data_IF_052439149590
#
_entry.id   IF_052439149590
#
_cell.length_a   1.000
_cell.length_b   1.000
_cell.length_c   1.000
_cell.angle_alpha   90.00
_cell.angle_beta   90.00
_cell.angle_gamma   90.00
#
_symmetry.space_group_name_H-M   'P 1'
#
loop_
_entity.id
_entity.type
_entity.pdbx_description
1 polymer ?
#
# COMPACT_ATOMS: atom_id res chain seq x y z
N UNK A 1 43.64 27.82 -39.63
CA UNK A 1 42.80 29.21 -40.17
C UNK A 1 41.79 28.46 -40.66
N UNK A 2 40.19 29.09 -40.73
CA UNK A 2 39.31 29.07 -41.50
C UNK A 2 38.04 29.72 -41.00
N UNK A 3 36.96 30.23 -41.91
CA UNK A 3 35.66 31.12 -41.72
C UNK A 3 35.13 30.62 -41.85
N UNK A 4 33.62 31.19 -41.13
CA UNK A 4 32.45 31.17 -41.69
C UNK A 4 31.47 29.40 -40.83
N UNK A 5 30.18 30.08 -41.12
CA UNK A 5 29.36 31.24 -40.15
C UNK A 5 28.20 30.60 -39.84
N UNK A 6 27.60 31.67 -39.32
CA UNK A 6 25.99 31.16 -38.73
C UNK A 6 24.78 31.05 -39.41
N UNK A 7 24.04 30.29 -39.36
CA UNK A 7 22.91 30.08 -40.40
C UNK A 7 21.61 29.92 -39.49
N UNK A 8 20.98 30.63 -38.68
CA UNK A 8 19.84 30.54 -37.25
C UNK A 8 18.45 29.93 -38.33
N UNK A 9 17.59 28.88 -38.58
CA UNK A 9 16.39 29.21 -39.24
C UNK A 9 15.06 28.69 -38.12
N UNK A 10 15.05 29.84 -37.69
CA UNK A 10 13.58 29.64 -36.88
C UNK A 10 12.49 29.34 -37.65
N UNK A 11 11.46 28.39 -37.32
CA UNK A 11 9.87 28.36 -37.48
C UNK A 11 9.35 28.68 -36.43
N UNK A 12 7.98 29.28 -36.50
CA UNK A 12 7.28 29.66 -35.61
C UNK A 12 6.04 29.69 -36.54
N UNK A 13 5.10 29.15 -35.20
CA UNK A 13 3.48 29.23 -35.49
C UNK A 13 3.14 28.22 -36.14
N UNK A 14 1.54 27.40 -36.17
CA UNK A 14 0.55 28.00 -35.66
C UNK A 14 0.09 26.95 -34.55
N UNK A 15 -0.40 27.65 -33.43
CA UNK A 15 -1.21 26.91 -32.40
C UNK A 15 -2.96 27.18 -32.85
N UNK A 16 -3.27 25.85 -33.15
CA UNK A 16 -4.70 25.62 -34.09
C UNK A 16 -5.70 25.56 -32.51
N UNK A 17 -6.32 25.96 -31.55
CA UNK A 17 -7.54 25.75 -31.22
C UNK A 17 -8.52 25.89 -31.40
N UNK A 18 -8.98 24.12 -31.66
CA UNK A 18 -10.86 24.15 -32.04
C UNK A 18 -11.56 23.91 -31.26
N UNK A 19 -12.85 24.65 -30.71
CA UNK A 19 -13.37 24.80 -30.14
C UNK A 19 -14.56 23.82 -29.83
N UNK A 20 -15.25 23.38 -29.21
CA UNK A 20 -16.42 22.82 -28.78
C UNK A 20 -17.21 22.00 -29.52
N UNK A 21 -17.05 21.47 -29.94
CA UNK A 21 -18.62 20.56 -30.80
C UNK A 21 -19.68 19.79 -29.64
N UNK A 22 -20.70 20.62 -29.13
CA UNK A 22 -21.81 20.48 -28.52
C UNK A 22 -22.39 19.19 -29.38
N UNK A 23 -23.02 18.46 -28.05
CA UNK A 23 -23.84 17.04 -29.15
C UNK A 23 -25.24 17.48 -29.52
N UNK A 24 -25.94 17.42 -30.15
CA UNK A 24 -27.43 16.70 -31.27
C UNK A 24 -27.47 15.81 -30.68
N UNK A 25 -28.56 15.34 -29.94
CA UNK A 25 -29.88 14.55 -29.54
C UNK A 25 -30.95 14.99 -30.89
N UNK A 26 -31.26 13.67 -31.16
CA UNK A 26 -32.82 13.24 -31.58
C UNK A 26 -32.71 12.27 -32.02
N UNK A 27 -33.78 11.76 -31.72
CA UNK A 27 -34.91 10.82 -32.17
C UNK A 27 -35.17 10.81 -33.23
N UNK A 28 -35.63 9.15 -34.16
CA UNK A 28 -36.78 8.89 -34.79
C UNK A 28 -36.14 7.47 -35.37
N UNK A 29 -37.53 6.49 -35.13
CA UNK A 29 -37.34 4.95 -35.74
C UNK A 29 -37.84 5.15 -37.20
N UNK A 30 -37.64 3.91 -37.74
CA UNK A 30 -38.52 3.26 -39.03
C UNK A 30 -37.98 2.00 -39.83
N UNK A 31 -38.10 1.27 -39.18
CA UNK A 31 -38.46 -0.55 -40.02
C UNK A 31 -38.51 -0.53 -41.05
N UNK A 32 -37.32 -1.66 -41.47
CA UNK A 32 -37.74 -2.46 -42.90
C UNK A 32 -37.04 -1.96 -44.27
N UNK A 33 -37.27 -2.47 -45.77
CA UNK A 33 -37.72 -3.91 -45.61
C UNK A 33 -36.44 -4.49 -46.61
N UNK A 34 -35.64 -5.60 -46.49
CA UNK A 34 -35.16 -6.45 -47.59
C UNK A 34 -34.32 -6.19 -49.26
N UNK A 35 -33.52 -7.17 -49.68
CA UNK A 35 -33.65 -8.71 -49.55
C UNK A 35 -32.17 -9.16 -50.80
N UNK A 36 -31.34 -9.96 -50.29
CA UNK A 36 -31.63 -11.56 -50.37
C UNK A 36 -30.49 -12.66 -50.44
N UNK A 37 -30.65 -13.89 -50.71
CA UNK A 37 -30.43 -15.20 -50.53
C UNK A 37 -28.91 -15.34 -51.34
N UNK A 38 -28.60 -16.07 -50.28
CA UNK A 38 -27.25 -16.98 -49.94
C UNK A 38 -27.11 -18.30 -48.70
N UNK A 39 -28.07 -19.02 -48.72
CA UNK A 39 -28.45 -20.50 -48.70
C UNK A 39 -27.00 -21.47 -48.61
N UNK A 40 -26.90 -21.75 -47.46
CA UNK A 40 -26.66 -23.67 -47.63
C UNK A 40 -27.45 -23.49 -46.45
N UNK A 41 -27.52 -25.28 -46.04
CA UNK A 41 -28.30 -25.68 -45.43
C UNK A 41 -27.27 -26.76 -44.33
N UNK A 42 -27.25 -26.76 -43.16
CA UNK A 42 -27.19 -27.65 -42.61
C UNK A 42 -27.80 -27.93 -41.16
N UNK A 43 -28.32 -29.06 -40.18
CA UNK A 43 -29.22 -29.13 -39.27
C UNK A 43 -28.82 -30.37 -38.49
N UNK A 44 -28.37 -29.34 -37.34
CA UNK A 44 -27.99 -30.66 -36.30
C UNK A 44 -29.03 -30.23 -35.17
N UNK A 45 -29.47 -31.38 -33.80
CA UNK A 45 -30.71 -31.45 -32.93
C UNK A 45 -30.11 -30.31 -32.10
N UNK A 46 -30.72 -29.80 -31.32
CA UNK A 46 -30.87 -29.38 -29.68
C UNK A 46 -31.04 -30.80 -29.02
N UNK A 47 -30.47 -31.23 -28.33
CA UNK A 47 -30.22 -32.09 -27.05
C UNK A 47 -30.27 -31.42 -25.64
N UNK A 48 -31.34 -31.71 -25.15
CA UNK A 48 -31.71 -31.31 -23.46
C UNK A 48 -30.78 -32.23 -22.93
N UNK A 49 -29.77 -32.82 -22.73
CA UNK A 49 -29.53 -33.29 -21.41
C UNK A 49 -29.25 -32.43 -20.32
N UNK A 50 -30.86 -32.98 -19.19
CA UNK A 50 -30.89 -32.70 -17.94
C UNK A 50 -29.79 -33.60 -16.92
N UNK A 51 -28.71 -33.25 -16.25
CA UNK A 51 -28.57 -33.80 -15.33
C UNK A 51 -28.54 -33.58 -14.19
N UNK A 52 -29.01 -34.26 -13.28
CA UNK A 52 -29.31 -34.64 -11.98
C UNK A 52 -28.08 -33.85 -11.12
N UNK A 53 -28.31 -32.86 -10.37
CA UNK A 53 -27.54 -32.51 -9.08
C UNK A 53 -27.98 -32.73 -8.16
N UNK A 54 -27.54 -34.28 -8.16
CA UNK A 54 -27.38 -35.31 -6.62
C UNK A 54 -26.91 -34.69 -5.39
N UNK A 55 -27.79 -34.28 -4.51
CA UNK A 55 -26.76 -33.14 -3.63
C UNK A 55 -26.70 -34.08 -2.54
N UNK A 56 -25.20 -34.11 -2.63
CA UNK A 56 -24.17 -34.95 -1.69
C UNK A 56 -24.39 -34.22 0.29
N UNK A 57 -25.06 -33.98 0.68
CA UNK A 57 -24.76 -33.41 2.00
C UNK A 57 -24.24 -34.21 2.89
N UNK A 58 -22.72 -33.61 3.00
CA UNK A 58 -21.68 -34.38 3.97
C UNK A 58 -21.64 -33.67 5.14
N UNK A 59 -23.06 -34.57 5.98
CA UNK A 59 -23.15 -33.40 7.58
C UNK A 59 -21.89 -34.49 8.72
N UNK A 60 -21.10 -33.06 8.93
CA UNK A 60 -19.66 -33.16 9.85
C UNK A 60 -20.32 -33.08 11.11
N UNK A 61 -20.63 -34.59 11.42
CA UNK A 61 -21.11 -34.37 12.88
C UNK A 61 -20.12 -33.54 13.84
N UNK A 62 -19.88 -33.03 14.78
CA UNK A 62 -18.94 -32.23 15.95
C UNK A 62 -19.69 -32.95 17.20
N UNK A 63 -18.69 -34.56 16.85
CA UNK A 63 -19.02 -34.97 18.87
C UNK A 63 -18.24 -34.42 19.01
N UNK A 64 -18.84 -33.92 20.21
CA UNK A 64 -18.82 -32.63 21.77
C UNK A 64 -19.02 -34.06 22.74
N UNK A 65 -17.35 -33.82 22.82
CA UNK A 65 -17.06 -34.63 24.26
C UNK A 65 -17.37 -34.28 25.45
N UNK A 66 -18.24 -34.26 26.18
CA UNK A 66 -18.57 -33.68 27.19
C UNK A 66 -17.93 -34.68 28.35
N UNK A 67 -16.67 -34.05 29.34
CA UNK A 67 -16.52 -34.41 30.26
C UNK A 67 -17.51 -34.23 31.24
N UNK A 68 -18.15 -35.45 32.15
CA UNK A 68 -18.90 -34.56 32.97
C UNK A 68 -18.48 -36.03 34.25
N UNK A 69 -17.96 -35.76 35.66
CA UNK A 69 -17.79 -36.82 36.79
C UNK A 69 -18.35 -35.66 37.46
N UNK A 70 -19.10 -35.37 38.32
CA UNK A 70 -19.66 -34.78 39.45
C UNK A 70 -18.88 -35.44 40.13
N UNK A 71 -18.24 -35.17 41.93
CA UNK A 71 -18.75 -35.81 42.95
C UNK A 71 -18.26 -34.49 44.39
N UNK A 72 -19.11 -34.59 45.31
CA UNK A 72 -19.48 -33.42 46.35
C UNK A 72 -18.57 -33.07 47.04
N UNK A 73 -18.44 -31.60 46.93
CA UNK A 73 -18.07 -31.49 48.24
C UNK A 73 -18.27 -29.41 48.48
N UNK A 74 -19.80 -29.56 49.45
CA UNK A 74 -20.24 -28.09 49.58
C UNK A 74 -18.97 -27.40 50.74
N UNK A 75 -18.79 -25.70 50.53
CA UNK A 75 -18.34 -25.18 51.33
C UNK A 75 -18.71 -23.53 51.52
N UNK A 76 -19.36 -23.22 52.21
CA UNK A 76 -19.74 -21.99 52.69
C UNK A 76 -18.95 -20.72 51.88
N UNK A 77 -20.23 -19.72 52.32
CA UNK A 77 -19.96 -18.23 51.96
C UNK A 77 -18.67 -17.40 52.47
N UNK A 78 -18.68 -16.36 51.43
CA UNK A 78 -18.39 -14.90 52.32
C UNK A 78 -17.58 -14.06 51.30
N UNK A 79 -18.15 -13.08 51.00
CA UNK A 79 -17.46 -11.45 50.93
C UNK A 79 -16.61 -11.13 51.96
N UNK A 80 -15.47 -10.34 51.21
CA UNK A 80 -14.49 -9.51 51.69
C UNK A 80 -13.98 -8.44 50.71
N UNK A 81 -14.09 -7.11 50.88
CA UNK A 81 -13.64 -5.74 50.19
C UNK A 81 -12.53 -5.19 51.38
N UNK A 82 -10.68 -4.95 50.61
CA UNK A 82 -9.99 -4.65 50.64
C UNK A 82 -9.20 -3.81 49.66
N UNK A 83 -9.18 -2.73 48.97
CA UNK A 83 -8.80 -1.24 50.13
C UNK A 83 -7.30 -1.55 50.32
N UNK A 84 -7.01 -0.78 49.12
CA UNK A 84 -5.26 -0.56 49.05
C UNK A 84 -5.27 0.69 47.81
N UNK A 85 -5.41 1.68 48.06
CA UNK A 85 -4.48 3.05 48.38
C UNK A 85 -3.66 3.19 47.14
N UNK A 86 -4.16 4.77 46.92
CA UNK A 86 -2.62 5.90 46.27
C UNK A 86 -1.44 5.94 46.94
N UNK A 87 -0.55 6.10 46.57
CA UNK A 87 0.66 6.79 46.86
C UNK A 87 1.30 7.69 45.70
N UNK A 88 1.60 8.88 45.72
CA UNK A 88 1.97 10.08 44.84
C UNK A 88 3.06 10.72 45.73
N UNK A 89 4.06 10.86 45.39
CA UNK A 89 5.48 12.06 45.97
C UNK A 89 6.57 10.98 45.83
N UNK A 90 7.66 12.26 45.21
CA UNK A 90 7.41 13.51 44.76
C UNK A 90 8.47 13.98 44.28
N UNK A 91 9.32 15.44 43.67
CA UNK A 91 10.13 15.88 43.28
C UNK A 91 10.62 16.53 43.87
N UNK A 92 11.81 16.89 44.45
CA UNK A 92 12.60 17.69 45.55
C UNK A 92 14.17 18.01 44.70
N UNK A 93 13.83 19.24 44.07
CA UNK A 93 15.48 19.81 43.78
C UNK A 93 16.96 19.90 45.11
N UNK A 94 17.77 19.79 44.49
CA UNK A 94 18.79 20.51 45.15
C UNK A 94 19.96 21.28 44.60
N UNK A 95 19.57 22.77 44.85
CA UNK A 95 20.57 23.80 44.57
C UNK A 95 21.91 23.48 45.40
N UNK A 96 23.24 24.00 45.06
CA UNK A 96 24.20 24.26 45.69
C UNK A 96 24.99 25.44 45.53
N UNK A 97 25.25 26.05 46.02
CA UNK A 97 25.57 27.78 45.76
C UNK A 97 27.51 27.98 46.47
N UNK A 98 27.72 28.41 45.50
CA UNK A 98 29.00 29.59 45.54
C UNK A 98 30.49 28.16 46.37
N UNK A 99 31.47 28.80 46.31
CA UNK A 99 32.73 29.18 46.68
C UNK A 99 33.68 29.76 45.49
N UNK A 100 34.18 30.82 45.53
CA UNK A 100 35.68 31.35 45.16
C UNK A 100 36.88 31.17 45.06
N UNK A 101 37.96 30.54 45.06
CA UNK A 101 39.19 31.15 45.68
C UNK A 101 40.03 30.75 44.29
N UNK A 102 41.12 31.90 43.76
CA UNK A 102 41.84 32.37 43.06
C UNK A 102 43.35 31.72 42.63
N UNK A 103 43.98 31.19 42.12
CA UNK A 103 45.51 30.72 41.87
C UNK A 103 45.56 30.10 40.23
N UNK A 104 46.59 30.96 39.84
CA UNK A 104 47.23 31.49 38.92
C UNK A 104 47.88 29.82 37.90
N UNK A 105 47.66 30.54 36.84
CA UNK A 105 48.88 29.60 36.05
C UNK A 105 49.83 28.38 36.30
N UNK A 106 48.55 27.43 34.90
CA UNK A 106 50.02 26.81 33.96
C UNK A 106 49.34 26.83 32.62
N UNK A 107 50.26 27.67 31.56
CA UNK A 107 49.74 27.21 30.63
C UNK A 107 50.23 25.95 29.75
N UNK A 108 49.11 25.15 29.33
CA UNK A 108 49.23 24.01 28.87
C UNK A 108 48.69 24.05 27.10
N UNK A 109 49.24 24.38 26.00
CA UNK A 109 48.66 24.52 24.88
C UNK A 109 47.89 22.67 24.17
N UNK A 110 47.05 22.68 25.04
CA UNK A 110 46.42 21.34 24.02
C UNK A 110 45.49 22.13 23.00
N UNK A 111 46.27 22.00 22.01
CA UNK A 111 45.24 22.34 20.57
C UNK A 111 44.41 21.53 20.45
N UNK A 112 43.34 21.30 21.15
CA UNK A 112 41.82 20.72 21.09
C UNK A 112 41.59 20.41 19.30
N UNK A 113 42.05 19.54 18.68
CA UNK A 113 41.64 18.69 17.42
C UNK A 113 40.45 19.11 17.35
N UNK A 114 39.40 20.14 16.92
CA UNK A 114 38.19 20.50 16.54
C UNK A 114 37.75 19.15 15.93
N UNK A 115 37.35 17.98 16.08
CA UNK A 115 36.76 17.01 15.60
C UNK A 115 35.51 17.61 14.75
N UNK A 116 35.60 18.46 13.31
CA UNK A 116 34.66 18.41 12.62
C UNK A 116 33.77 17.44 12.18
N UNK A 117 33.22 16.45 13.22
CA UNK A 117 32.11 15.27 12.99
C UNK A 117 31.70 16.10 11.45
N UNK A 118 31.81 15.83 10.60
CA UNK A 118 30.91 16.22 9.27
C UNK A 118 29.38 15.35 9.44
N UNK A 119 28.36 16.10 9.65
CA UNK A 119 27.13 15.73 9.78
C UNK A 119 27.24 15.08 8.13
N UNK A 120 27.02 13.57 8.54
CA UNK A 120 26.40 12.83 7.14
C UNK A 120 25.20 13.54 6.40
N UNK A 121 25.53 14.64 5.73
CA UNK A 121 24.15 15.26 5.18
C UNK A 121 23.43 14.41 4.36
N UNK A 122 22.56 13.88 4.79
CA UNK A 122 21.10 13.05 4.11
C UNK A 122 21.09 13.33 2.81
N UNK A 123 21.63 12.61 1.81
CA UNK A 123 21.20 13.31 0.21
C UNK A 123 20.09 12.48 0.41
N UNK A 124 18.96 12.68 0.06
CA UNK A 124 17.42 11.78 -0.76
C UNK A 124 18.04 10.97 -2.12
N UNK A 125 17.46 9.87 -2.23
CA UNK A 125 17.44 9.60 -3.57
C UNK A 125 16.41 10.38 -4.65
N UNK A 126 16.73 10.57 -5.63
CA UNK A 126 15.59 11.75 -6.33
C UNK A 126 14.27 10.35 -7.27
N UNK A 127 15.54 9.54 -7.69
CA UNK A 127 14.74 8.25 -8.74
C UNK A 127 15.16 6.85 -8.27
N UNK A 128 14.31 6.34 -7.87
CA UNK A 128 14.87 4.83 -7.39
C UNK A 128 13.99 3.80 -7.64
N UNK A 129 14.00 2.55 -7.61
CA UNK A 129 13.46 1.86 -7.58
C UNK A 129 13.08 0.85 -5.95
N UNK A 130 12.31 -0.01 -5.92
CA UNK A 130 12.22 -0.85 -4.56
C UNK A 130 12.24 -2.15 -4.64
N UNK A 131 13.58 -2.40 -3.84
CA UNK A 131 14.34 -3.82 -3.60
C UNK A 131 13.41 -4.53 -2.49
N UNK A 132 12.89 -5.41 -2.23
CA UNK A 132 12.23 -6.49 -0.94
C UNK A 132 13.89 -6.52 -0.34
N UNK A 133 13.43 -6.29 0.75
CA UNK A 133 14.56 -7.18 2.55
C UNK A 133 13.26 -7.93 3.18
N UNK A 134 14.22 -9.02 3.28
CA UNK A 134 12.80 -10.36 4.36
C UNK A 134 11.63 -10.84 3.41
N UNK A 135 11.21 -11.61 3.72
CA UNK A 135 10.27 -13.00 2.59
C UNK A 135 10.46 -13.66 1.91
N UNK A 136 9.60 -14.20 1.47
CA UNK A 136 9.89 -15.38 0.31
C UNK A 136 10.50 -14.43 -0.76
N UNK A 137 10.29 -12.92 -1.13
CA UNK A 137 10.46 -12.04 -2.13
C UNK A 137 12.05 -11.23 -2.43
N UNK A 138 12.68 -11.23 -1.10
CA UNK A 138 14.27 -10.90 -0.83
C UNK A 138 14.77 -10.64 -2.52
N UNK A 139 15.29 -9.25 -2.23
CA UNK A 139 16.05 -9.12 -3.03
C UNK A 139 15.59 -9.29 -4.54
N UNK A 140 14.30 -9.26 -4.89
CA UNK A 140 13.63 -8.57 -6.14
C UNK A 140 13.21 -7.03 -5.92
N UNK A 141 12.72 -6.80 -7.25
CA UNK A 141 12.26 -5.35 -7.60
C UNK A 141 11.02 -5.51 -7.59
N UNK A 142 10.02 -4.21 -6.79
CA UNK A 142 8.93 -3.96 -6.88
C UNK A 142 8.52 -3.69 -8.50
N UNK A 143 7.35 -4.41 -9.01
CA UNK A 143 6.37 -4.09 -10.21
C UNK A 143 4.94 -4.26 -10.02
N UNK A 144 4.67 -3.44 -10.97
CA UNK A 144 3.42 -2.88 -10.91
C UNK A 144 2.82 -2.99 -12.54
N UNK A 145 1.33 -2.87 -13.07
CA UNK A 145 1.18 -2.69 -14.13
C UNK A 145 0.76 -1.05 -13.93
N UNK A 146 1.10 0.16 -15.07
CA UNK A 146 0.62 1.49 -14.48
C UNK A 146 -0.52 1.78 -15.30
N UNK A 147 -0.84 1.02 -16.15
CA UNK A 147 -2.29 1.17 -16.78
C UNK A 147 -3.81 0.36 -16.56
N UNK A 148 -2.82 -0.67 -15.70
CA UNK A 148 -4.01 -1.41 -14.83
C UNK A 148 -4.35 -1.03 -13.80
N UNK A 149 -5.53 -0.92 -13.23
CA UNK A 149 -5.75 -1.13 -12.04
C UNK A 149 -5.52 -1.92 -10.97
N UNK A 150 -3.99 -2.62 -11.03
CA UNK A 150 -3.74 -4.03 -10.47
C UNK A 150 -3.04 -3.99 -8.85
N UNK A 151 -3.26 -4.54 -7.90
CA UNK A 151 -2.38 -4.61 -6.95
C UNK A 151 -0.58 -4.79 -7.75
N UNK A 152 0.42 -3.81 -6.74
CA UNK A 152 2.05 -3.55 -7.02
C UNK A 152 2.25 -5.03 -6.08
N UNK A 153 3.41 -5.42 -6.39
CA UNK A 153 4.04 -7.09 -5.61
C UNK A 153 5.50 -6.85 -6.25
N UNK A 154 5.76 -8.45 -6.57
CA UNK A 154 6.80 -9.14 -6.85
C UNK A 154 6.06 -10.35 -7.99
N UNK A 155 7.46 -10.79 -8.72
CA UNK A 155 7.31 -11.86 -9.99
C UNK A 155 7.01 -13.09 -9.45
N UNK A 156 6.17 -13.65 -10.23
CA UNK A 156 5.32 -15.46 -9.99
C UNK A 156 5.96 -15.72 -11.38
N UNK A 157 6.53 -16.65 -11.86
CA UNK A 157 7.00 -17.08 -13.40
C UNK A 157 5.33 -17.63 -14.09
N UNK A 158 4.60 -17.44 -12.75
CA UNK A 158 3.38 -17.76 -13.68
C UNK A 158 2.22 -17.24 -14.52
N UNK A 159 2.77 -15.65 -14.72
CA UNK A 159 2.44 -14.68 -15.20
C UNK A 159 3.04 -14.20 -16.44
N UNK A 160 3.47 -14.54 -17.02
CA UNK A 160 4.08 -13.81 -18.60
C UNK A 160 2.94 -12.93 -19.48
N UNK A 161 3.55 -12.09 -19.97
CA UNK A 161 5.24 -11.39 -19.56
C UNK A 161 4.63 -10.73 -18.11
N UNK A 162 6.10 -10.44 -17.41
CA UNK A 162 5.57 -9.56 -16.32
C UNK A 162 5.55 -8.44 -16.07
N UNK A 163 4.97 -7.67 -15.30
CA UNK A 163 4.24 -6.43 -15.13
C UNK A 163 6.22 -5.68 -15.10
N UNK A 164 5.81 -4.33 -15.49
CA UNK A 164 7.28 -3.84 -15.67
C UNK A 164 7.47 -3.60 -13.65
N UNK A 165 9.07 -3.36 -13.99
CA UNK A 165 9.93 -2.73 -12.47
C UNK A 165 9.47 -1.54 -12.77
N UNK A 166 8.96 -0.79 -11.43
CA UNK A 166 8.72 0.10 -11.07
C UNK A 166 9.53 1.42 -10.50
N UNK A 167 9.69 2.74 -11.33
CA UNK A 167 10.85 3.71 -11.49
C UNK A 167 9.93 4.92 -10.59
N UNK A 168 10.57 4.94 -9.64
CA UNK A 168 10.05 5.38 -8.52
C UNK A 168 10.27 7.28 -7.87
N UNK A 169 9.66 7.98 -7.16
CA UNK A 169 10.09 9.59 -6.75
C UNK A 169 9.21 9.32 -5.57
N UNK A 170 9.63 10.68 -5.04
CA UNK A 170 8.83 11.13 -4.28
C UNK A 170 8.34 12.70 -4.25
N UNK A 171 7.00 13.27 -4.37
CA UNK A 171 6.28 14.03 -4.97
C UNK A 171 6.81 15.27 -3.57
N UNK A 172 7.60 16.49 -3.68
CA UNK A 172 8.08 17.61 -2.45
C UNK A 172 6.96 18.44 -1.97
N UNK A 173 5.76 18.40 -2.62
CA UNK A 173 4.74 19.14 -1.86
C UNK A 173 3.80 17.84 -0.93
N UNK A 174 3.85 16.79 -1.45
CA UNK A 174 2.77 16.11 -0.55
C UNK A 174 3.55 15.04 0.13
N UNK A 175 4.57 14.66 -0.29
CA UNK A 175 5.44 13.49 0.18
C UNK A 175 4.82 12.08 -0.35
N UNK A 176 3.87 12.02 -1.00
CA UNK A 176 3.11 11.09 -2.18
C UNK A 176 4.30 10.54 -3.05
N UNK A 177 4.56 8.89 -3.13
CA UNK A 177 5.54 8.39 -4.04
C UNK A 177 4.47 8.17 -5.30
N UNK A 178 5.37 8.69 -6.14
CA UNK A 178 5.32 8.99 -7.50
C UNK A 178 5.75 7.85 -8.82
N UNK A 179 5.44 7.02 -9.10
CA UNK A 179 5.63 6.36 -10.56
C UNK A 179 6.19 7.27 -11.89
N UNK A 180 7.56 7.41 -12.29
CA UNK A 180 7.89 8.79 -13.50
C UNK A 180 7.21 8.46 -14.64
N UNK A 181 7.08 7.33 -15.11
CA UNK A 181 6.65 7.11 -16.14
C UNK A 181 5.35 7.44 -17.18
N UNK A 182 4.71 7.43 -16.17
CA UNK A 182 2.94 7.48 -16.12
C UNK A 182 2.60 8.31 -14.77
N UNK A 183 3.10 8.93 -14.19
CA UNK A 183 2.79 9.85 -13.35
C UNK A 183 1.68 9.51 -12.21
N UNK A 184 1.16 8.17 -12.36
CA UNK A 184 0.38 7.62 -11.16
C UNK A 184 1.66 7.63 -9.87
N UNK A 185 0.45 7.41 -8.60
CA UNK A 185 1.23 7.17 -7.40
C UNK A 185 0.68 6.14 -6.80
N UNK A 186 1.53 5.96 -5.98
CA UNK A 186 1.21 4.72 -4.95
C UNK A 186 -0.01 4.52 -4.03
N UNK A 187 -0.93 4.56 -4.11
CA UNK A 187 -2.24 4.06 -3.16
C UNK A 187 -1.97 2.73 -2.71
N UNK A 188 -2.73 2.79 -1.35
CA UNK A 188 -3.32 1.63 -0.78
C UNK A 188 -4.65 1.62 -1.05
N UNK A 189 -5.94 0.38 -1.65
CA UNK A 189 -6.74 0.12 -1.56
C UNK A 189 -7.16 -0.74 -0.33
N UNK A 190 -8.15 -0.04 0.56
CA UNK A 190 -9.13 -0.60 2.24
C UNK A 190 -9.47 -1.93 1.78
N UNK A 191 -8.90 -2.89 2.60
CA UNK A 191 -9.35 -4.18 2.69
C UNK A 191 -10.77 -4.47 3.43
N UNK A 192 -11.32 -5.54 3.19
CA UNK A 192 -13.05 -6.10 3.78
C UNK A 192 -12.87 -7.25 3.67
N UNK A 193 -14.18 -7.73 4.38
CA UNK A 193 -14.50 -9.14 4.72
C UNK A 193 -13.37 -10.05 4.50
N UNK A 194 -12.25 -10.04 5.20
CA UNK A 194 -11.05 -10.36 5.06
C UNK A 194 -10.03 -10.32 3.66
N UNK A 195 -10.11 -9.31 2.89
CA UNK A 195 -9.18 -8.80 2.14
C UNK A 195 -8.42 -7.80 2.27
N UNK A 196 -6.94 -8.30 2.51
CA UNK A 196 -6.16 -6.90 2.98
C UNK A 196 -5.84 -5.66 2.05
N UNK A 197 -5.54 -4.86 2.84
CA UNK A 197 -4.91 -3.64 2.82
C UNK A 197 -3.98 -3.53 1.28
N UNK A 198 -4.31 -3.50 -0.19
CA UNK A 198 -3.51 -3.93 -1.25
C UNK A 198 -2.63 -2.26 -1.70
N UNK A 199 -1.53 -2.54 -1.73
CA UNK A 199 -0.69 -1.53 -3.02
C UNK A 199 -0.93 -0.96 -3.94
N UNK A 200 -1.35 -0.35 -4.95
CA UNK A 200 -1.49 -0.57 -6.25
C UNK A 200 -1.24 0.94 -6.81
N UNK A 201 -1.04 1.33 -8.09
CA UNK A 201 -1.33 2.25 -8.71
C UNK A 201 -2.66 3.52 -8.94
N UNK A 202 -2.73 4.58 -9.08
CA UNK A 202 -3.83 5.78 -8.39
C UNK A 202 -3.64 6.60 -9.01
N UNK A 203 -4.56 7.50 -8.84
CA UNK A 203 -4.61 9.03 -9.83
C UNK A 203 -5.45 10.09 -8.69
N UNK A 204 -4.26 10.39 -7.55
CA UNK A 204 -5.22 11.49 -6.22
C UNK A 204 -6.17 12.65 -6.54
N UNK A 205 -5.88 12.75 -8.59
CA UNK A 205 -6.91 13.97 -9.06
C UNK A 205 -8.21 13.03 -9.48
N UNK A 206 -8.50 11.63 -9.07
CA UNK A 206 -10.16 11.02 -10.04
C UNK A 206 -9.56 9.60 -8.78
N UNK A 207 -10.08 10.49 -7.41
CA UNK A 207 -10.41 9.36 -6.07
C UNK A 207 -11.38 8.56 -6.38
N UNK A 208 -11.03 6.95 -5.69
CA UNK A 208 -11.97 6.11 -5.99
C UNK A 208 -12.20 6.03 -4.53
N UNK A 209 -13.39 5.09 -4.18
CA UNK A 209 -13.92 4.95 -2.41
C UNK A 209 -12.91 4.04 -2.39
N UNK A 210 -12.14 4.04 -0.89
CA UNK A 210 -11.29 3.08 -0.78
C UNK A 210 -10.37 3.28 -1.21
N UNK A 211 -9.88 4.05 -1.98
CA UNK A 211 -8.29 4.17 -2.48
C UNK A 211 -7.16 5.47 -1.71
N UNK A 212 -6.87 5.37 -1.19
CA UNK A 212 -6.85 6.29 -0.45
C UNK A 212 -4.34 6.63 -1.04
N UNK A 213 -3.94 7.88 -1.51
CA UNK A 213 -1.84 7.72 -1.88
C UNK A 213 -1.56 7.48 -0.31
N UNK A 214 -0.61 6.98 -0.22
CA UNK A 214 0.77 6.65 0.17
C UNK A 214 1.71 7.43 0.34
N UNK A 215 1.97 8.02 1.78
CA UNK A 215 3.07 9.17 2.42
C UNK A 215 4.07 8.05 2.70
N UNK A 216 5.40 8.96 1.93
CA UNK A 216 6.55 8.18 2.29
C UNK A 216 7.45 9.29 2.37
N UNK A 217 8.57 8.99 3.36
CA UNK A 217 9.71 8.82 3.53
C UNK A 217 11.10 8.29 3.20
N UNK A 218 12.15 8.81 2.89
CA UNK A 218 13.50 8.10 2.66
C UNK A 218 14.15 8.00 3.95
N UNK A 219 14.27 6.95 4.68
CA UNK A 219 15.46 6.86 5.84
C UNK A 219 16.81 7.09 5.68
N UNK A 220 17.93 7.12 6.16
CA UNK A 220 19.40 7.13 6.73
C UNK A 220 19.81 6.22 5.99
N UNK A 221 19.33 4.53 6.38
CA UNK A 221 19.39 3.05 6.03
C UNK A 221 18.81 2.97 4.40
N UNK A 222 18.80 3.81 3.91
CA UNK A 222 17.99 4.10 2.83
C UNK A 222 16.67 2.88 2.30
N UNK A 223 16.09 2.67 3.15
CA UNK A 223 14.53 2.41 3.30
C UNK A 223 13.38 3.60 3.28
N UNK A 224 12.38 2.92 2.57
CA UNK A 224 10.95 3.70 2.57
C UNK A 224 10.51 3.87 3.87
N UNK A 225 10.07 4.12 4.66
CA UNK A 225 8.95 4.48 5.71
C UNK A 225 7.55 5.01 4.78
N UNK A 226 6.51 4.39 5.37
CA UNK A 226 5.60 5.11 4.73
C UNK A 226 4.45 4.99 5.77
N UNK A 227 3.14 5.60 5.30
CA UNK A 227 1.90 5.60 5.91
C UNK A 227 0.65 6.28 4.95
N UNK A 228 -0.46 5.47 5.60
CA UNK A 228 -1.63 6.30 4.87
C UNK A 228 -2.54 6.35 5.88
N UNK A 229 -3.70 6.95 6.02
CA UNK A 229 -5.11 6.82 6.97
C UNK A 229 -5.78 5.32 6.86
N UNK A 230 -6.10 4.35 8.12
CA UNK A 230 -6.62 3.50 8.28
C UNK A 230 -7.46 3.76 7.71
N UNK A 231 -8.52 2.69 7.13
CA UNK A 231 -9.66 2.36 6.67
C UNK A 231 -9.83 0.75 6.27
N UNK A 232 -11.45 0.69 6.08
CA UNK A 232 -11.92 -0.52 5.90
C UNK A 232 -13.13 -0.47 4.43
N UNK A 233 -13.13 -1.53 3.84
CA UNK A 233 -14.39 -1.45 2.90
C UNK A 233 -15.35 -2.91 3.33
N UNK A 234 -16.66 -2.85 3.32
CA UNK A 234 -17.60 -3.75 3.54
C UNK A 234 -18.52 -3.93 2.31
N UNK A 235 -18.71 -4.92 2.11
CA UNK A 235 -20.07 -4.83 0.89
C UNK A 235 -21.30 -5.58 1.16
N UNK A 236 -22.15 -4.26 0.86
CA UNK A 236 -23.69 -4.80 1.68
C UNK A 236 -24.14 -5.36 0.37
N UNK A 237 -24.33 -6.82 0.38
CA UNK A 237 -25.03 -7.59 0.11
C UNK A 237 -26.42 -7.75 -0.43
N UNK A 238 -26.98 -6.91 0.91
CA UNK A 238 -28.54 -6.44 -0.10
C UNK A 238 -28.39 -5.09 -1.78
N UNK A 239 -27.42 -4.40 -1.66
CA UNK A 239 -27.46 -3.66 -2.49
C UNK A 239 -25.92 -3.93 -3.87
N UNK A 240 -25.67 -4.84 -3.80
CA UNK A 240 -24.39 -5.42 -4.37
C UNK A 240 -23.07 -4.10 -4.24
N UNK A 241 -23.07 -3.44 -3.12
CA UNK A 241 -22.52 -1.90 -3.36
C UNK A 241 -21.36 -2.07 -1.94
N UNK A 242 -20.02 -1.70 -2.63
CA UNK A 242 -19.42 -1.81 -2.12
C UNK A 242 -18.78 -0.51 -0.78
N UNK A 243 -19.23 0.41 0.24
CA UNK A 243 -19.02 1.45 0.91
C UNK A 243 -17.71 1.53 1.95
N UNK A 244 -16.96 2.02 1.34
CA UNK A 244 -15.47 1.95 2.35
C UNK A 244 -15.37 3.71 3.22
N UNK A 245 -14.85 3.29 4.38
CA UNK A 245 -14.85 4.34 5.36
C UNK A 245 -12.79 4.71 5.71
N UNK A 246 -12.82 5.66 6.46
CA UNK A 246 -11.57 5.54 7.09
C UNK A 246 -11.78 5.43 8.52
N UNK A 247 -11.07 4.71 9.27
CA UNK A 247 -11.28 4.35 10.35
C UNK A 247 -10.01 4.85 11.35
N UNK A 248 -10.42 4.86 12.93
CA UNK A 248 -9.25 5.41 13.81
C UNK A 248 -7.71 4.70 13.68
N UNK A 249 -6.68 5.34 12.87
CA UNK A 249 -5.57 4.69 13.05
C UNK A 249 -5.02 4.77 11.93
N UNK A 250 -3.47 4.64 11.69
CA UNK A 250 -2.81 4.18 10.16
C UNK A 250 -2.07 3.28 9.81
N UNK A 251 -2.55 2.77 8.29
CA UNK A 251 -1.68 1.58 7.65
C UNK A 251 -0.12 2.33 7.80
N UNK A 252 0.92 1.35 8.37
CA UNK A 252 2.52 1.97 8.58
C UNK A 252 3.55 0.88 8.49
N UNK A 253 2.89 -0.41 8.26
CA UNK A 253 3.88 -1.73 8.14
C UNK A 253 3.78 -2.31 6.57
N UNK A 254 4.71 -2.39 6.08
CA UNK A 254 4.69 -3.69 4.86
C UNK A 254 4.60 -4.69 5.03
N UNK A 255 3.90 -5.51 4.38
CA UNK A 255 3.96 -7.51 4.32
C UNK A 255 3.92 -7.24 2.81
N UNK A 256 4.07 -9.01 2.99
CA UNK A 256 3.73 -9.19 1.26
C UNK A 256 2.96 -10.38 1.84
N UNK A 257 1.97 -10.70 0.78
CA UNK A 257 1.04 -11.83 0.76
C UNK A 257 0.89 -12.48 -0.40
N UNK A 258 0.76 -13.90 -0.44
CA UNK A 258 0.54 -15.16 -1.44
C UNK A 258 -0.62 -15.65 -1.50
N UNK A 259 -1.03 -15.76 -2.74
CA UNK A 259 -2.46 -16.48 -2.72
C UNK A 259 -3.83 -16.00 -2.79
N UNK A 260 -3.58 -15.23 -1.65
CA UNK A 260 -5.24 -14.77 -1.22
C UNK A 260 -5.72 -13.60 -1.94
N UNK A 261 -5.48 -13.30 -2.81
CA UNK A 261 -5.48 -12.35 -4.11
C UNK A 261 -5.02 -12.04 -5.38
N UNK A 262 -5.57 -11.47 -6.79
CA UNK A 262 -5.07 -11.55 -7.79
C UNK A 262 -3.72 -10.81 -8.12
N UNK A 263 -2.86 -11.10 -8.84
CA UNK A 263 -1.43 -10.78 -8.56
C UNK A 263 -0.74 -10.68 -7.49
N UNK A 264 -0.55 -11.93 -7.20
CA UNK A 264 0.32 -12.01 -5.88
C UNK A 264 2.09 -12.94 -6.31
N UNK A 265 3.27 -12.44 -5.42
CA UNK A 265 3.49 -11.90 -3.99
C UNK A 265 3.02 -10.72 -4.22
N UNK A 266 1.97 -10.31 -3.37
CA UNK A 266 1.27 -8.74 -3.66
C UNK A 266 1.76 -7.71 -2.28
N UNK A 267 2.08 -6.60 -2.58
CA UNK A 267 2.45 -5.68 -1.17
C UNK A 267 1.14 -5.19 -0.77
N UNK A 268 0.90 -5.25 0.52
CA UNK A 268 -0.08 -4.78 1.41
C UNK A 268 0.38 -4.44 2.90
N UNK A 269 -0.40 -3.03 3.07
CA UNK A 269 -0.02 -2.12 4.69
C UNK A 269 -1.33 -3.16 5.71
N UNK A 270 -0.38 -2.97 6.95
CA UNK A 270 -0.88 -3.27 8.02
C UNK A 270 -0.96 -2.36 8.96
N UNK A 271 -1.36 -2.08 10.43
CA UNK A 271 -0.74 -0.96 11.55
C UNK A 271 -0.07 -1.76 12.12
N UNK A 272 0.86 -1.32 12.18
CA UNK A 272 1.87 -1.45 13.81
C UNK A 272 1.20 -1.65 15.18
N UNK A 273 -0.33 -0.93 15.37
CA UNK A 273 -0.90 -0.66 16.42
C UNK A 273 -1.78 -2.32 16.84
N UNK A 274 -1.58 -2.75 15.51
CA UNK A 274 -2.60 -4.13 15.27
C UNK A 274 -1.39 -5.30 15.21
N UNK A 275 -1.47 -6.27 16.36
CA UNK A 275 -0.79 -7.25 16.40
C UNK A 275 -1.53 -8.36 15.95
N UNK A 276 -2.64 -8.13 15.32
CA UNK A 276 -3.47 -9.37 14.50
C UNK A 276 -3.11 -10.00 13.15
N UNK A 277 -1.61 -9.62 12.70
CA UNK A 277 -0.89 -10.04 11.48
C UNK A 277 -1.55 -10.88 10.81
N UNK A 278 -2.44 -11.70 9.92
CA UNK A 278 -2.61 -12.63 9.46
C UNK A 278 -1.55 -13.43 9.09
N UNK A 279 -1.83 -15.01 9.16
CA UNK A 279 -0.62 -15.91 9.21
C UNK A 279 0.30 -16.35 7.52
N UNK A 280 -1.17 -15.96 6.37
CA UNK A 280 -0.71 -16.03 4.79
C UNK A 280 0.16 -14.60 5.01
N UNK A 281 0.48 -13.55 5.67
CA UNK A 281 1.08 -12.38 5.47
C UNK A 281 2.63 -12.55 6.19
N UNK A 282 3.85 -11.80 5.66
CA UNK A 282 5.12 -12.11 5.92
C UNK A 282 5.55 -10.43 5.74
N UNK A 283 5.89 -10.36 6.60
CA UNK A 283 6.20 -8.58 6.98
C UNK A 283 7.73 -8.81 5.74
N UNK A 284 8.17 -7.23 5.15
CA UNK A 284 9.25 -7.50 4.08
C UNK A 284 9.84 -5.55 4.42
N UNK A 285 10.80 -5.09 4.08
CA UNK A 285 11.50 -3.99 4.24
C UNK A 285 11.71 -3.79 2.92
N UNK A 286 11.09 -1.96 2.74
CA UNK A 286 11.39 -1.63 1.28
C UNK A 286 12.78 -1.00 1.22
N UNK A 287 14.02 -1.35 0.51
CA UNK A 287 14.88 -0.74 0.03
C UNK A 287 14.94 -0.20 -0.78
N UNK A 288 15.57 1.30 -0.63
CA UNK A 288 15.68 1.97 -2.26
C UNK A 288 16.77 1.55 -3.11
N UNK A 289 17.08 1.30 -4.09
CA UNK A 289 17.84 1.46 -5.15
C UNK A 289 18.06 2.87 -5.58
N UNK A 290 18.99 3.48 -6.12
CA UNK A 290 19.16 4.20 -7.32
C UNK A 290 18.94 3.74 -8.36
N UNK A 291 18.24 4.51 -9.21
CA UNK A 291 17.53 4.18 -10.95
C UNK A 291 18.99 4.78 -11.07
N UNK A 292 19.11 3.89 -12.70
CA UNK A 292 20.04 4.30 -13.46
C UNK A 292 19.76 3.65 -14.83
N UNK A 293 19.73 4.71 -15.48
CA UNK A 293 19.21 5.18 -16.70
C UNK A 293 19.61 4.10 -17.82
#
# INVERSE_FOLDING_TARGET
>A
MRFAAFLSLGLGANVAIASVCKPRSRDSSSVSTETASASSKESVAVSTTSTDIVTATTTIELSISVTSTEDDKTSTQATESQSASVELSASTATETTTTEIPTTTAETTTTAEATTTTEDTFVPIPTFNIKAVGSGVDGQLLRGDPVAYSNIGWFTPMFAPPPPVLTLSIDANTNYVREINTGKYMCVSYGGGGFPNSNMLCDPSNPMSGIVPVTCEQTRDRKLKCSAPAGECHLDEMSDTTYCNTVPGTWDKFNVITGRIINTPALVMVSSSDPSTPSDMKAVELQLVPYAD
#
